data_IF_521500460980
#
_entry.id   IF_521500460980
#
_cell.length_a   1.000
_cell.length_b   1.000
_cell.length_c   1.000
_cell.angle_alpha   90.00
_cell.angle_beta   90.00
_cell.angle_gamma   90.00
#
_symmetry.space_group_name_H-M   'P 1'
#
loop_
_entity.id
_entity.type
_entity.pdbx_description
1 polymer ?
#
# COMPACT_ATOMS: atom_id res chain seq x y z
N UNK A 1 15.34 -16.64 10.21
CA UNK A 1 13.82 -16.49 9.50
C UNK A 1 14.04 -15.69 8.25
N UNK A 2 13.45 -15.95 7.45
CA UNK A 2 13.39 -14.87 6.04
C UNK A 2 12.52 -14.83 5.86
N UNK A 3 12.16 -13.39 5.46
CA UNK A 3 10.64 -12.90 4.97
C UNK A 3 11.03 -13.02 3.49
N UNK A 4 9.38 -13.25 2.84
CA UNK A 4 9.44 -13.40 1.46
C UNK A 4 8.18 -12.37 1.12
N UNK A 5 8.18 -11.36 0.14
CA UNK A 5 6.98 -11.01 0.14
C UNK A 5 5.92 -11.69 -1.22
N UNK A 6 4.75 -11.52 -1.04
CA UNK A 6 3.70 -12.73 -1.45
C UNK A 6 2.25 -11.53 -1.78
N UNK A 7 1.82 -11.96 -2.60
CA UNK A 7 0.31 -11.08 -3.32
C UNK A 7 0.82 -9.56 -4.29
N UNK A 8 1.49 -10.48 -5.50
CA UNK A 8 1.14 -9.58 -6.84
C UNK A 8 -0.01 -8.99 -7.33
N UNK A 9 -0.93 -9.46 -6.85
CA UNK A 9 -2.09 -9.29 -7.55
C UNK A 9 -2.64 -7.52 -7.76
N UNK A 10 -1.71 -6.77 -7.22
CA UNK A 10 -2.19 -5.43 -7.37
C UNK A 10 -0.83 -4.35 -7.82
N UNK A 11 0.23 -5.78 -8.09
CA UNK A 11 1.48 -4.94 -8.46
C UNK A 11 1.27 -4.55 -10.07
N UNK A 12 2.19 -3.17 -10.56
CA UNK A 12 2.07 -2.72 -11.94
C UNK A 12 3.39 -2.41 -12.34
N UNK A 13 3.51 -2.72 -13.59
CA UNK A 13 4.68 -2.56 -14.01
C UNK A 13 4.48 -1.21 -14.89
N UNK A 14 5.60 -0.76 -14.32
CA UNK A 14 5.62 1.16 -14.65
C UNK A 14 6.26 1.34 -16.10
N UNK A 15 6.62 0.42 -16.76
CA UNK A 15 6.91 0.10 -18.01
C UNK A 15 6.42 -0.45 -19.15
N UNK A 16 5.11 -0.94 -18.71
CA UNK A 16 3.91 -1.28 -19.44
C UNK A 16 3.32 -0.14 -20.56
N UNK A 17 2.74 -0.46 -21.56
CA UNK A 17 2.16 0.64 -22.17
C UNK A 17 0.61 1.32 -21.84
N UNK A 18 0.01 -0.12 -20.66
CA UNK A 18 -1.18 0.50 -20.11
C UNK A 18 -0.82 1.14 -18.92
N UNK A 19 0.27 1.31 -18.12
CA UNK A 19 0.71 1.99 -17.08
C UNK A 19 -0.42 3.14 -16.44
N UNK A 20 -0.61 4.17 -18.01
CA UNK A 20 -1.62 5.23 -17.56
C UNK A 20 -3.21 4.52 -17.32
N UNK A 21 -3.71 3.62 -18.28
CA UNK A 21 -4.50 3.40 -18.33
C UNK A 21 -4.98 2.75 -16.52
N UNK A 22 -4.17 2.06 -16.30
CA UNK A 22 -4.33 1.57 -14.76
C UNK A 22 -4.64 2.63 -13.41
N UNK A 23 -4.58 3.84 -13.57
CA UNK A 23 -4.75 4.71 -12.70
C UNK A 23 -6.03 4.91 -12.30
N UNK A 24 -6.89 3.83 -12.94
CA UNK A 24 -8.65 4.26 -12.99
C UNK A 24 -9.25 3.80 -11.66
N UNK A 25 -8.60 3.41 -10.47
CA UNK A 25 -9.13 3.12 -9.70
C UNK A 25 -7.94 2.70 -8.64
N UNK A 26 -8.39 3.12 -7.14
CA UNK A 26 -7.74 3.29 -6.33
C UNK A 26 -8.16 1.32 -5.40
N UNK A 27 -7.30 0.89 -5.20
CA UNK A 27 -7.06 -0.68 -4.60
C UNK A 27 -5.52 -0.56 -4.01
N UNK A 28 -5.68 -1.25 -2.66
CA UNK A 28 -4.87 -1.65 -1.52
C UNK A 28 -5.85 -1.57 -0.25
N UNK A 29 -5.15 -1.94 0.29
CA UNK A 29 -5.19 -2.10 2.29
C UNK A 29 -5.89 -0.43 2.76
N UNK A 30 -6.51 -0.86 3.51
CA UNK A 30 -7.04 0.33 4.39
C UNK A 30 -5.48 0.80 5.51
N UNK A 31 -5.50 1.94 5.84
CA UNK A 31 -4.06 2.16 6.81
C UNK A 31 -2.72 2.19 5.63
N UNK A 32 -2.43 1.33 4.85
CA UNK A 32 -1.61 1.57 4.11
C UNK A 32 -1.62 2.43 2.83
N UNK A 33 -2.31 2.44 2.33
CA UNK A 33 -2.44 3.32 1.18
C UNK A 33 -1.80 4.43 1.43
N UNK A 34 -0.99 5.06 0.38
CA UNK A 34 -0.34 6.37 0.73
C UNK A 34 -1.14 7.66 0.35
N UNK A 35 -1.45 8.64 1.23
CA UNK A 35 -2.44 9.54 0.63
C UNK A 35 -2.43 10.57 -0.75
N UNK A 36 -1.26 10.54 -1.61
CA UNK A 36 -1.17 11.06 -2.92
C UNK A 36 -1.74 10.37 -3.88
N UNK A 37 -1.79 8.21 -3.68
CA UNK A 37 -1.98 7.47 -4.06
C UNK A 37 -3.97 7.81 -4.35
N UNK A 38 -4.48 8.11 -3.01
CA UNK A 38 -5.89 8.19 -2.72
C UNK A 38 -6.60 9.20 -3.18
N UNK A 39 -5.92 10.59 -3.36
CA UNK A 39 -6.36 11.33 -3.74
C UNK A 39 -6.37 11.35 -5.33
N UNK A 40 -5.10 11.45 -5.97
CA UNK A 40 -4.49 11.86 -7.50
C UNK A 40 -4.51 10.73 -8.19
N UNK A 41 -5.07 9.20 -7.71
CA UNK A 41 -4.89 8.03 -8.07
C UNK A 41 -3.52 7.51 -8.80
N UNK A 42 -2.55 8.08 -9.06
CA UNK A 42 -1.40 8.29 -9.07
C UNK A 42 -0.69 7.26 -8.26
N UNK A 43 -0.23 6.10 -8.68
CA UNK A 43 0.45 4.98 -8.46
C UNK A 43 1.99 5.31 -8.49
N UNK A 44 3.18 5.27 -8.00
CA UNK A 44 4.21 5.56 -7.74
C UNK A 44 5.33 4.35 -6.97
N UNK A 45 5.88 4.10 -6.93
CA UNK A 45 7.14 3.64 -6.21
C UNK A 45 7.35 4.49 -4.84
N UNK A 46 6.88 5.83 -5.08
CA UNK A 46 6.92 6.16 -3.52
C UNK A 46 5.78 5.42 -2.78
N UNK A 47 4.68 5.37 -3.34
CA UNK A 47 3.50 4.76 -2.61
C UNK A 47 3.52 3.58 -1.84
N UNK A 48 4.62 2.84 -2.53
CA UNK A 48 5.03 1.33 -1.94
C UNK A 48 6.35 1.66 -0.75
N UNK A 49 6.75 2.84 -0.78
CA UNK A 49 7.70 3.27 0.24
C UNK A 49 7.12 3.66 1.55
N UNK A 50 5.63 5.06 1.11
CA UNK A 50 4.71 4.52 2.35
C UNK A 50 4.56 3.46 3.18
N UNK A 51 3.69 2.53 2.36
CA UNK A 51 3.50 1.75 3.09
C UNK A 51 4.10 0.53 3.49
N UNK A 52 5.38 0.36 3.33
CA UNK A 52 6.23 0.25 3.69
C UNK A 52 6.50 0.51 5.18
N UNK A 53 6.86 2.02 5.09
CA UNK A 53 7.02 2.94 6.37
C UNK A 53 5.96 2.20 7.11
N UNK A 54 4.67 2.60 7.40
CA UNK A 54 3.25 1.56 7.82
C UNK A 54 3.75 0.28 8.24
N UNK A 55 3.75 -0.68 7.50
CA UNK A 55 4.24 -2.01 8.29
C UNK A 55 5.85 -1.55 9.55
N UNK A 56 6.83 -1.16 9.12
CA UNK A 56 7.68 -0.91 9.43
C UNK A 56 7.34 -0.51 11.24
N UNK A 57 6.53 0.79 11.08
CA UNK A 57 6.22 0.85 12.62
C UNK A 57 4.88 0.03 12.86
N UNK A 58 4.29 -1.05 12.63
CA UNK A 58 3.82 -1.99 13.15
C UNK A 58 4.25 -2.44 13.93
N UNK A 59 5.63 -3.69 12.67
CA UNK A 59 6.17 -4.09 13.47
C UNK A 59 7.45 -3.31 15.09
N UNK A 60 7.69 -2.72 14.72
CA UNK A 60 8.21 -1.69 15.67
C UNK A 60 7.76 -1.65 17.10
N UNK A 61 5.86 -0.64 16.67
CA UNK A 61 4.99 -0.41 18.07
C UNK A 61 4.29 -1.79 18.58
N UNK A 62 4.66 -2.93 18.12
CA UNK A 62 3.35 -3.95 17.95
C UNK A 62 2.03 -3.78 17.91
N UNK A 63 1.60 -2.85 16.96
CA UNK A 63 0.20 -2.43 17.27
C UNK A 63 -0.41 -2.40 15.49
N UNK A 64 -1.63 -2.65 15.58
CA UNK A 64 -2.16 -2.76 14.01
C UNK A 64 -1.88 -1.26 13.66
N UNK A 65 -1.59 -1.29 11.94
CA UNK A 65 -1.82 0.08 11.26
C UNK A 65 -3.29 1.10 11.75
N UNK A 66 -3.83 -0.24 11.92
CA UNK A 66 -5.92 0.32 12.04
C UNK A 66 -6.21 -0.16 13.35
N UNK A 67 -6.41 0.76 13.96
CA UNK A 67 -7.33 0.50 14.99
C UNK A 67 -8.74 -0.37 14.85
N UNK A 68 -8.75 -1.15 15.05
CA UNK A 68 -10.48 -1.00 15.29
C UNK A 68 -10.94 -1.07 16.62
N UNK A 69 -11.74 -0.08 16.13
CA UNK A 69 -12.38 0.85 17.64
C UNK A 69 -13.86 -0.21 17.76
N UNK A 70 -13.68 -1.60 17.44
CA UNK A 70 -14.85 -2.51 17.97
C UNK A 70 -14.81 -3.65 18.61
N UNK A 71 -14.32 -3.31 20.06
CA UNK A 71 -14.35 -4.17 21.41
C UNK A 71 -15.24 -3.03 22.34
N UNK A 72 -16.31 -3.39 22.34
CA UNK A 72 -17.36 -3.22 23.46
C UNK A 72 -17.19 -4.63 24.44
#
# INVERSE_FOLDING_TARGET
YEAYLADFGLAKLMSSTNYQHAMSRVAGSYGYIAPEYGYTMNITEKSDVYSYGVVLLEILSGRSAVENRLRE
#
